data_IF_419114059988
#
_entry.id   IF_419114059988
#
_cell.length_a   1.000
_cell.length_b   1.000
_cell.length_c   1.000
_cell.angle_alpha   90.00
_cell.angle_beta   90.00
_cell.angle_gamma   90.00
#
_symmetry.space_group_name_H-M   'P 1'
#
loop_
_entity.id
_entity.type
_entity.pdbx_description
1 polymer ?
#
# COMPACT_ATOMS: atom_id res chain seq x y z
N UNK A 1 -14.18 -21.54 70.51
CA UNK A 1 -13.66 -20.45 70.45
C UNK A 1 -13.99 -19.67 68.61
N UNK A 2 -14.67 -18.73 69.00
CA UNK A 2 -14.56 -17.04 69.11
C UNK A 2 -13.22 -17.02 68.09
N UNK A 3 -13.89 -16.03 67.42
CA UNK A 3 -13.84 -14.68 66.98
C UNK A 3 -14.79 -14.19 66.03
N UNK A 4 -15.84 -13.29 66.49
CA UNK A 4 -16.67 -12.40 65.86
C UNK A 4 -15.15 -10.88 65.19
N UNK A 5 -15.95 -10.70 64.20
CA UNK A 5 -15.59 -8.90 63.98
C UNK A 5 -16.75 -8.61 63.41
N UNK A 6 -17.47 -7.82 63.92
CA UNK A 6 -18.77 -6.71 63.45
C UNK A 6 -18.52 -5.38 63.78
N UNK A 7 -18.41 -4.60 62.60
CA UNK A 7 -17.84 -3.13 62.58
C UNK A 7 -18.73 -2.50 62.22
N UNK A 8 -19.91 -1.83 62.98
CA UNK A 8 -20.86 -0.38 62.30
C UNK A 8 -20.44 0.76 62.55
N UNK A 9 -20.39 2.01 61.67
CA UNK A 9 -20.43 3.03 62.06
C UNK A 9 -20.97 3.86 60.63
N UNK A 10 -22.51 4.20 61.01
CA UNK A 10 -23.03 5.12 60.29
C UNK A 10 -22.80 6.67 60.96
N UNK A 11 -22.11 7.65 60.42
CA UNK A 11 -22.49 9.07 60.71
C UNK A 11 -22.81 9.96 59.74
N UNK A 12 -23.89 10.42 59.69
CA UNK A 12 -24.72 11.27 58.56
C UNK A 12 -24.50 12.98 59.15
N UNK A 13 -24.83 13.99 58.75
CA UNK A 13 -25.15 15.43 59.03
C UNK A 13 -24.05 15.89 59.43
N UNK A 14 -23.83 17.53 59.38
CA UNK A 14 -24.48 18.31 58.87
C UNK A 14 -23.86 19.42 58.20
N UNK A 15 -24.22 20.26 57.16
CA UNK A 15 -24.56 21.41 56.70
C UNK A 15 -22.95 22.82 57.58
N UNK A 16 -22.46 23.70 56.15
CA UNK A 16 -22.28 24.95 56.75
C UNK A 16 -22.52 25.81 55.23
N UNK A 17 -23.59 26.32 55.00
CA UNK A 17 -23.60 27.36 54.01
C UNK A 17 -22.91 28.88 54.48
N UNK A 18 -22.28 28.97 53.27
CA UNK A 18 -21.81 30.62 53.09
C UNK A 18 -21.86 31.03 51.88
N UNK A 19 -23.35 31.67 51.28
CA UNK A 19 -22.90 32.73 50.17
C UNK A 19 -22.01 33.40 50.33
N UNK A 20 -21.32 34.08 49.57
CA UNK A 20 -20.88 35.97 49.29
C UNK A 20 -20.40 35.96 47.73
N UNK A 21 -21.03 35.81 46.70
CA UNK A 21 -21.33 37.43 45.70
C UNK A 21 -19.69 37.06 45.18
N UNK A 22 -19.97 36.91 43.68
CA UNK A 22 -19.45 37.58 42.51
C UNK A 22 -18.37 38.82 42.75
N UNK A 23 -17.06 38.43 41.48
CA UNK A 23 -17.87 38.97 39.93
C UNK A 23 -16.97 38.13 39.18
N UNK A 24 -17.92 38.20 38.03
CA UNK A 24 -17.24 37.65 36.68
C UNK A 24 -15.94 37.90 36.25
N UNK A 25 -14.96 37.27 35.95
CA UNK A 25 -14.23 37.58 35.21
C UNK A 25 -14.09 36.58 33.80
N UNK A 26 -14.55 37.93 33.01
CA UNK A 26 -15.17 37.33 31.33
C UNK A 26 -13.68 37.24 30.48
N UNK A 27 -13.08 35.98 30.42
CA UNK A 27 -12.16 36.07 29.95
C UNK A 27 -11.93 36.36 28.57
N UNK A 28 -11.79 37.54 27.68
CA UNK A 28 -12.22 38.07 26.49
C UNK A 28 -11.67 37.12 25.33
N UNK A 29 -12.56 36.44 24.72
CA UNK A 29 -12.09 35.77 23.43
C UNK A 29 -11.27 36.61 22.35
N UNK A 30 -10.69 36.55 22.83
CA UNK A 30 -9.42 37.36 21.83
C UNK A 30 -9.53 36.88 20.44
N UNK A 31 -10.68 37.88 19.96
CA UNK A 31 -11.29 37.73 18.05
C UNK A 31 -9.97 38.07 17.18
N UNK A 32 -9.57 36.68 16.86
CA UNK A 32 -8.59 36.82 15.44
C UNK A 32 -9.33 37.71 14.54
N UNK A 33 -8.92 38.79 13.84
CA UNK A 33 -9.79 39.18 12.37
C UNK A 33 -10.00 37.94 11.75
N UNK A 34 -10.90 37.66 10.48
CA UNK A 34 -11.32 36.68 10.31
C UNK A 34 -10.33 36.32 8.69
N UNK A 35 -9.54 37.19 8.84
CA UNK A 35 -8.23 36.72 7.75
C UNK A 35 -7.32 36.67 8.34
N UNK A 36 -6.69 36.25 9.42
CA UNK A 36 -5.73 35.76 10.47
C UNK A 36 -6.14 34.15 10.40
N UNK A 37 -6.92 34.24 11.39
CA UNK A 37 -7.89 32.74 11.15
C UNK A 37 -8.05 31.98 9.79
N UNK A 38 -8.13 32.21 8.50
CA UNK A 38 -7.91 32.02 7.64
C UNK A 38 -6.54 31.65 7.01
N UNK A 39 -5.77 32.78 7.37
CA UNK A 39 -4.44 32.64 6.93
C UNK A 39 -3.33 31.19 7.92
N UNK A 40 -3.84 30.76 9.10
CA UNK A 40 -3.94 30.24 9.96
C UNK A 40 -4.94 28.44 9.81
N UNK A 41 -5.62 28.60 9.16
CA UNK A 41 -6.29 27.59 8.60
C UNK A 41 -5.64 27.04 7.16
N UNK A 42 -5.28 28.22 6.23
CA UNK A 42 -4.52 27.56 5.35
C UNK A 42 -3.43 27.33 5.28
N UNK A 43 -2.52 27.90 6.70
CA UNK A 43 -1.10 27.26 7.05
C UNK A 43 -1.49 25.94 7.94
N UNK A 44 -2.26 25.83 8.61
CA UNK A 44 -2.53 24.61 8.51
C UNK A 44 -2.77 23.08 7.84
N UNK A 45 -3.71 23.82 6.87
CA UNK A 45 -4.07 22.88 5.83
C UNK A 45 -2.74 22.83 4.89
N UNK A 46 -2.03 23.83 4.63
CA UNK A 46 -0.64 23.51 4.05
C UNK A 46 0.65 23.12 4.76
N UNK A 47 0.34 23.04 5.98
CA UNK A 47 1.35 22.35 6.86
C UNK A 47 0.78 20.88 8.35
N UNK A 48 0.35 20.52 7.11
CA UNK A 48 0.52 18.96 7.13
C UNK A 48 1.29 19.15 5.75
N UNK A 49 2.34 19.43 5.70
CA UNK A 49 3.68 18.66 5.96
C UNK A 49 3.50 17.62 5.62
N UNK A 50 3.98 17.27 4.37
CA UNK A 50 5.47 16.65 3.84
C UNK A 50 6.02 16.10 5.31
N UNK A 51 5.37 15.21 5.87
CA UNK A 51 5.88 14.12 5.95
C UNK A 51 5.63 12.95 4.62
N UNK A 52 7.24 12.74 4.21
CA UNK A 52 7.48 12.03 2.70
C UNK A 52 6.62 11.10 3.11
N UNK A 53 5.24 11.18 1.98
CA UNK A 53 4.43 10.31 2.11
C UNK A 53 4.96 8.86 2.14
N UNK A 54 5.06 7.93 2.93
CA UNK A 54 5.54 6.49 2.77
C UNK A 54 4.83 6.18 2.07
N UNK A 55 5.91 5.45 0.76
CA UNK A 55 5.07 4.17 -0.47
C UNK A 55 3.97 3.50 0.55
N UNK A 56 3.04 3.21 -0.29
CA UNK A 56 2.26 1.82 0.51
C UNK A 56 3.16 0.65 0.68
N UNK A 57 1.98 0.09 1.35
CA UNK A 57 3.11 -1.23 1.66
C UNK A 57 1.69 -2.59 1.91
N UNK A 58 2.36 -3.49 0.92
CA UNK A 58 1.52 -4.62 0.67
C UNK A 58 1.72 -5.80 2.44
N UNK A 59 1.07 -5.62 3.48
CA UNK A 59 0.86 -6.51 4.56
C UNK A 59 2.41 -6.92 4.93
N UNK A 60 2.67 -5.48 4.85
CA UNK A 60 4.30 -5.65 5.62
C UNK A 60 5.10 -5.84 5.19
N UNK A 61 5.09 -5.77 3.47
CA UNK A 61 6.26 -5.53 2.37
C UNK A 61 6.08 -4.17 1.94
N UNK A 62 7.09 -3.21 2.23
CA UNK A 62 7.29 -1.43 1.55
C UNK A 62 7.82 -2.11 0.42
N UNK A 63 7.11 -1.06 -0.56
CA UNK A 63 7.92 -0.96 -1.90
C UNK A 63 9.36 -0.12 -1.46
N UNK A 64 9.87 0.04 -2.71
CA UNK A 64 11.25 0.20 -2.36
C UNK A 64 12.60 -0.44 -1.79
N UNK A 65 12.20 -2.02 -0.85
CA UNK A 65 13.22 -2.46 -0.32
C UNK A 65 13.94 -3.16 -1.57
N UNK A 66 15.06 -3.45 -0.77
CA UNK A 66 16.18 -4.10 -2.08
C UNK A 66 15.95 -5.66 -2.03
N UNK A 67 16.70 -6.08 -3.56
CA UNK A 67 16.05 -7.78 -3.20
C UNK A 67 16.43 -8.38 -2.49
N UNK A 68 17.82 -8.41 -1.58
CA UNK A 68 18.55 -9.34 -0.78
C UNK A 68 17.50 -8.68 0.96
N UNK A 69 17.06 -7.28 0.74
CA UNK A 69 16.10 -7.21 2.36
C UNK A 69 14.71 -8.46 2.01
N UNK A 70 14.01 -8.10 0.76
CA UNK A 70 12.87 -9.04 0.84
C UNK A 70 13.07 -10.90 0.82
N UNK A 71 14.26 -11.01 0.23
CA UNK A 71 15.01 -12.55 0.49
C UNK A 71 15.09 -12.28 2.29
N UNK A 72 15.39 -12.02 3.12
CA UNK A 72 15.80 -11.92 4.27
C UNK A 72 14.71 -11.93 5.34
N UNK A 73 13.44 -11.48 4.86
CA UNK A 73 12.19 -11.17 5.06
C UNK A 73 10.93 -12.57 4.95
N UNK A 74 11.98 -13.31 6.10
CA UNK A 74 11.87 -14.94 5.62
C UNK A 74 10.13 -15.29 5.93
N UNK A 75 9.42 -14.58 6.12
CA UNK A 75 7.94 -14.49 6.47
C UNK A 75 7.20 -13.63 6.60
N UNK A 76 6.62 -12.92 5.76
CA UNK A 76 5.38 -11.65 5.32
C UNK A 76 4.26 -12.23 5.75
N UNK A 77 3.38 -11.93 5.97
CA UNK A 77 1.89 -12.80 6.43
C UNK A 77 1.05 -13.30 4.75
N UNK A 78 1.70 -12.47 3.94
CA UNK A 78 1.54 -12.95 2.19
C UNK A 78 2.03 -14.62 1.99
N UNK A 79 3.08 -14.59 2.38
CA UNK A 79 4.23 -15.91 2.02
C UNK A 79 3.48 -16.59 2.82
N UNK A 80 3.04 -18.15 1.37
CA UNK A 80 2.58 -19.46 2.37
C UNK A 80 3.63 -20.01 2.95
N UNK A 81 3.50 -20.86 3.83
CA UNK A 81 3.59 -21.35 4.39
C UNK A 81 5.00 -22.87 3.44
N UNK A 82 5.95 -22.83 3.78
CA UNK A 82 7.54 -23.38 3.11
C UNK A 82 7.43 -22.43 1.76
N UNK A 83 7.02 -21.65 1.79
CA UNK A 83 7.56 -21.03 0.83
C UNK A 83 8.64 -19.97 0.65
N UNK A 84 9.37 -19.72 -0.82
CA UNK A 84 10.89 -18.46 -0.86
C UNK A 84 10.22 -18.34 -1.92
N UNK A 85 11.35 -16.83 -1.52
CA UNK A 85 10.75 -16.19 -3.25
C UNK A 85 12.01 -16.85 -4.54
N UNK A 86 11.25 -16.82 -5.43
CA UNK A 86 12.07 -17.57 -6.78
C UNK A 86 11.86 -16.41 -7.49
N UNK A 87 12.82 -15.92 -8.39
CA UNK A 87 12.99 -14.77 -9.09
C UNK A 87 14.31 -14.94 -10.27
N UNK A 88 13.14 -14.52 -11.62
CA UNK A 88 13.70 -14.45 -12.78
C UNK A 88 13.97 -13.45 -13.79
N UNK A 89 14.25 -13.81 -15.22
CA UNK A 89 14.38 -12.17 -15.64
C UNK A 89 12.80 -11.46 -16.20
N UNK A 90 12.45 -10.03 -15.65
CA UNK A 90 10.91 -10.12 -16.13
C UNK A 90 10.63 -9.47 -17.75
N UNK A 91 9.95 -10.12 -17.62
CA UNK A 91 9.39 -10.17 -18.83
C UNK A 91 9.78 -9.24 -19.97
N UNK A 92 9.51 -8.10 -19.46
CA UNK A 92 9.95 -6.10 -20.08
C UNK A 92 11.41 -6.44 -20.10
N UNK A 93 12.17 -7.28 -19.44
CA UNK A 93 13.66 -7.42 -19.80
C UNK A 93 13.63 -8.50 -20.89
N UNK A 94 13.13 -9.50 -20.48
CA UNK A 94 12.77 -10.17 -21.82
C UNK A 94 12.44 -9.67 -23.13
N UNK A 95 11.61 -8.98 -23.01
CA UNK A 95 10.94 -7.98 -24.37
C UNK A 95 12.11 -7.17 -25.18
N UNK A 96 13.50 -7.04 -24.42
CA UNK A 96 14.09 -6.00 -24.09
C UNK A 96 15.60 -6.31 -25.12
N UNK A 97 15.35 -8.37 -25.44
CA UNK A 97 16.39 -8.92 -25.84
C UNK A 97 17.31 -9.26 -24.60
N UNK A 98 17.03 -8.66 -23.58
CA UNK A 98 18.36 -9.03 -22.47
C UNK A 98 18.03 -10.12 -21.80
N UNK A 99 19.32 -10.88 -22.10
CA UNK A 99 19.79 -12.52 -21.37
C UNK A 99 18.95 -12.91 -19.86
N UNK A 100 18.30 -13.91 -20.03
CA UNK A 100 17.15 -14.09 -18.93
C UNK A 100 18.65 -14.82 -17.57
N UNK A 101 18.60 -14.69 -16.36
CA UNK A 101 19.56 -14.36 -15.60
C UNK A 101 20.72 -14.07 -15.50
N UNK A 102 20.75 -12.80 -16.05
CA UNK A 102 22.36 -12.47 -16.19
C UNK A 102 21.97 -11.10 -15.11
N UNK A 103 23.18 -10.58 -14.40
CA UNK A 103 23.51 -9.48 -13.52
C UNK A 103 23.41 -8.26 -14.56
N UNK A 104 23.09 -8.11 -16.05
CA UNK A 104 23.28 -7.12 -16.76
C UNK A 104 21.17 -6.74 -16.73
N UNK A 105 20.63 -7.89 -16.34
CA UNK A 105 18.89 -7.45 -16.18
C UNK A 105 18.59 -6.63 -15.52
N UNK A 106 18.10 -5.47 -16.26
CA UNK A 106 17.38 -4.24 -16.11
C UNK A 106 16.16 -4.26 -14.58
N UNK A 107 15.10 -5.71 -15.27
CA UNK A 107 14.61 -5.92 -14.21
C UNK A 107 14.13 -7.04 -13.71
N UNK A 108 13.95 -7.89 -12.70
CA UNK A 108 13.65 -9.41 -12.32
C UNK A 108 12.09 -9.41 -11.77
N UNK A 109 11.79 -10.12 -11.91
CA UNK A 109 10.08 -10.57 -11.83
C UNK A 109 10.44 -11.74 -10.18
N UNK A 110 9.77 -11.81 -9.16
CA UNK A 110 9.77 -12.58 -7.97
C UNK A 110 8.39 -12.94 -8.24
N UNK A 111 8.23 -14.54 -7.31
CA UNK A 111 7.23 -15.34 -7.30
C UNK A 111 7.54 -16.07 -5.82
N UNK A 112 6.25 -16.34 -5.30
CA UNK A 112 6.50 -17.20 -4.13
C UNK A 112 6.29 -18.32 -4.27
N UNK A 113 7.38 -19.55 -4.29
CA UNK A 113 7.34 -21.08 -4.96
C UNK A 113 7.90 -21.79 -3.82
N UNK A 114 7.27 -23.18 -3.94
CA UNK A 114 7.80 -23.98 -3.04
C UNK A 114 9.03 -25.46 -3.40
N UNK A 115 9.38 -25.84 -2.85
CA UNK A 115 10.02 -27.21 -3.84
C UNK A 115 9.32 -28.26 -3.84
N UNK A 116 9.44 -28.90 -5.06
CA UNK A 116 8.61 -29.64 -5.36
C UNK A 116 9.43 -31.05 -6.19
N UNK A 117 9.39 -32.38 -5.79
CA UNK A 117 10.11 -33.78 -6.27
C UNK A 117 10.72 -33.46 -7.74
N UNK A 118 9.94 -32.90 -8.75
CA UNK A 118 10.33 -32.03 -9.99
C UNK A 118 10.84 -30.88 -10.24
N UNK A 119 10.54 -30.30 -9.08
CA UNK A 119 11.06 -28.68 -9.19
C UNK A 119 10.53 -27.60 -8.33
N UNK A 120 10.42 -26.60 -9.25
CA UNK A 120 10.09 -25.39 -7.91
C UNK A 120 8.19 -25.26 -8.67
N UNK A 121 7.09 -25.48 -7.72
CA UNK A 121 5.67 -24.75 -7.81
C UNK A 121 5.71 -23.58 -7.21
N UNK A 122 4.84 -23.08 -7.56
CA UNK A 122 4.51 -21.24 -7.72
C UNK A 122 2.95 -21.72 -6.50
N UNK A 123 3.45 -20.83 -4.97
CA UNK A 123 2.78 -20.54 -4.18
C UNK A 123 2.18 -19.54 -4.08
N UNK A 124 0.71 -19.90 -4.44
CA UNK A 124 -0.66 -19.09 -4.23
C UNK A 124 -0.33 -17.77 -3.25
N UNK A 125 -0.03 -16.92 -3.67
CA UNK A 125 -0.11 -15.53 -2.42
C UNK A 125 -1.13 -15.40 -1.61
N UNK A 126 -0.86 -15.16 -0.24
CA UNK A 126 -2.49 -14.71 0.25
C UNK A 126 -2.91 -13.39 0.37
N UNK A 127 -3.87 -13.04 -0.15
CA UNK A 127 -4.15 -11.34 0.26
C UNK A 127 -5.73 -11.37 0.31
N UNK A 128 -5.69 -10.51 1.21
CA UNK A 128 -6.84 -10.45 2.75
C UNK A 128 -7.52 -11.63 3.33
N UNK A 129 -6.23 -12.76 3.32
CA UNK A 129 -6.61 -14.22 3.71
C UNK A 129 -7.65 -14.96 2.97
N UNK A 130 -7.45 -14.77 1.37
CA UNK A 130 -8.14 -15.18 0.55
C UNK A 130 -6.14 -15.74 -0.48
N UNK A 131 -6.18 -16.70 -1.04
CA UNK A 131 -5.26 -17.03 -1.88
C UNK A 131 -5.34 -16.53 -3.24
N UNK A 132 -4.76 -15.91 -3.65
CA UNK A 132 -4.65 -14.79 -4.90
C UNK A 132 -4.28 -16.08 -5.99
N UNK A 133 -5.07 -15.86 -7.63
CA UNK A 133 -4.92 -16.87 -8.15
C UNK A 133 -3.23 -16.53 -9.04
N UNK A 134 -2.95 -15.40 -9.04
CA UNK A 134 -1.48 -15.30 -9.25
C UNK A 134 -0.81 -14.03 -8.70
N UNK A 135 0.57 -14.06 -8.64
CA UNK A 135 0.94 -12.58 -8.43
C UNK A 135 2.75 -12.22 -8.79
N UNK A 136 2.81 -11.20 -8.95
CA UNK A 136 4.75 -10.95 -8.94
C UNK A 136 4.51 -9.80 -8.21
N UNK A 137 5.99 -10.19 -7.49
CA UNK A 137 7.26 -9.16 -7.80
C UNK A 137 7.88 -8.55 -8.14
N UNK A 138 7.47 -6.76 -8.64
CA UNK A 138 8.90 -6.62 -9.45
C UNK A 138 10.31 -5.54 -8.94
N UNK A 139 10.81 -6.49 -9.53
CA UNK A 139 12.26 -5.38 -8.95
C UNK A 139 12.83 -4.41 -10.21
N UNK A 140 13.60 -3.58 -10.47
CA UNK A 140 14.45 -2.77 -11.07
C UNK A 140 15.54 -2.34 -11.05
N UNK A 141 16.80 -2.35 -11.33
CA UNK A 141 18.24 -1.97 -11.05
C UNK A 141 17.79 -0.01 -12.06
N UNK A 142 17.55 0.98 -10.88
CA UNK A 142 18.04 2.10 -11.69
C UNK A 142 19.51 2.27 -12.01
N UNK A 143 19.44 2.94 -12.96
CA UNK A 143 21.04 3.78 -13.24
C UNK A 143 21.47 4.18 -11.34
N UNK A 144 22.84 3.91 -11.85
CA UNK A 144 24.12 4.51 -10.76
C UNK A 144 23.49 4.06 -9.26
N UNK A 145 22.39 2.88 -9.56
CA UNK A 145 21.98 1.73 -8.28
C UNK A 145 22.78 0.09 -8.68
N UNK A 146 23.42 0.22 -7.57
CA UNK A 146 23.75 -1.18 -7.28
C UNK A 146 23.04 -2.53 -7.00
N UNK A 147 21.72 -2.57 -6.47
CA UNK A 147 21.06 -3.21 -6.26
C UNK A 147 19.52 -3.18 -7.01
N UNK A 148 18.57 -4.15 -6.88
CA UNK A 148 17.30 -4.30 -7.40
C UNK A 148 16.45 -4.02 -6.12
N UNK A 149 15.46 -2.86 -6.64
CA UNK A 149 14.54 -2.36 -5.77
C UNK A 149 12.99 -2.59 -6.18
N UNK A 150 12.51 -3.37 -5.48
CA UNK A 150 11.14 -3.59 -5.42
C UNK A 150 10.23 -2.26 -5.43
N UNK A 151 9.77 -2.12 -6.85
CA UNK A 151 8.58 -0.82 -7.13
C UNK A 151 7.24 -1.20 -7.56
N UNK A 152 7.10 -3.01 -8.05
CA UNK A 152 5.58 -3.39 -7.90
C UNK A 152 5.25 -4.49 -7.32
N UNK A 153 4.41 -4.83 -7.05
CA UNK A 153 3.42 -5.85 -6.29
C UNK A 153 2.41 -5.87 -6.97
N UNK A 154 1.92 -7.08 -7.68
CA UNK A 154 0.74 -7.28 -8.90
C UNK A 154 0.07 -8.96 -8.11
N UNK A 155 -1.39 -8.65 -7.86
CA UNK A 155 -2.07 -9.76 -7.60
C UNK A 155 -3.30 -10.03 -9.05
N UNK A 156 -3.45 -11.07 -8.82
CA UNK A 156 -4.85 -11.16 -9.45
C UNK A 156 -5.65 -11.99 -7.98
N UNK A 157 -6.60 -11.39 -7.82
CA UNK A 157 -7.75 -11.94 -6.87
C UNK A 157 -9.11 -12.35 -7.13
N UNK A 158 -9.53 -12.79 -6.74
CA UNK A 158 -11.37 -12.90 -6.75
C UNK A 158 -12.26 -11.77 -6.03
N UNK A 159 -13.45 -11.64 -6.81
CA UNK A 159 -14.15 -10.55 -7.12
C UNK A 159 -14.52 -10.21 -5.59
N UNK A 160 -14.51 -11.19 -4.80
CA UNK A 160 -15.61 -10.98 -3.48
C UNK A 160 -14.15 -10.30 -2.72
N UNK A 161 -12.90 -11.08 -2.82
CA UNK A 161 -11.72 -10.70 -2.04
C UNK A 161 -11.55 -8.85 -2.61
N UNK A 162 -11.37 -8.60 -3.86
CA UNK A 162 -11.93 -7.32 -4.39
C UNK A 162 -12.54 -6.01 -3.69
N UNK A 163 -13.59 -6.53 -3.38
CA UNK A 163 -14.97 -5.79 -2.81
C UNK A 163 -14.72 -5.26 -1.16
N UNK A 164 -14.31 -6.39 -0.54
CA UNK A 164 -13.39 -6.27 0.49
C UNK A 164 -12.47 -5.43 0.42
N UNK A 165 -11.25 -5.88 0.06
CA UNK A 165 -10.22 -4.82 0.04
C UNK A 165 -10.74 -3.14 -0.65
N UNK A 166 -11.33 -3.36 -1.34
CA UNK A 166 -12.13 -1.48 -1.82
C UNK A 166 -12.48 -0.91 -0.39
N UNK A 167 -13.84 -2.07 0.20
CA UNK A 167 -14.08 -0.78 1.21
C UNK A 167 -13.01 -0.85 2.68
N UNK A 168 -12.26 -1.85 2.40
CA UNK A 168 -10.62 -2.04 3.55
C UNK A 168 -9.97 -0.25 3.16
N UNK A 169 -9.63 -0.27 1.92
CA UNK A 169 -8.55 0.45 1.47
C UNK A 169 -9.44 1.75 1.66
N UNK A 170 -10.79 2.20 1.10
CA UNK A 170 -11.44 3.66 1.36
C UNK A 170 -11.53 3.62 2.96
N UNK A 171 -12.19 2.71 3.72
CA UNK A 171 -11.59 3.42 5.19
C UNK A 171 -10.29 3.49 5.81
N UNK A 172 -8.93 3.33 5.00
CA UNK A 172 -8.21 3.48 5.56
C UNK A 172 -7.39 4.49 4.88
N UNK A 173 -7.26 5.02 3.27
CA UNK A 173 -6.88 6.02 2.56
C UNK A 173 -7.78 6.70 1.89
N UNK A 174 -9.05 6.62 2.54
CA UNK A 174 -10.32 7.53 1.85
C UNK A 174 -10.76 7.49 0.74
N UNK A 175 -11.64 7.88 -0.16
CA UNK A 175 -12.23 7.13 -1.20
C UNK A 175 -11.24 7.69 -2.36
N UNK A 176 -11.08 6.57 -3.35
CA UNK A 176 -10.72 6.47 -4.41
C UNK A 176 -10.65 7.52 -5.28
N UNK A 177 -9.83 7.65 -6.34
CA UNK A 177 -9.84 8.35 -7.39
C UNK A 177 -10.66 6.93 -8.71
N UNK A 178 -11.53 7.53 -8.92
CA UNK A 178 -11.93 6.20 -10.22
C UNK A 178 -12.17 6.71 -11.17
N UNK A 179 -11.86 5.55 -12.25
CA UNK A 179 -11.21 5.82 -13.32
C UNK A 179 -12.19 4.88 -14.55
N UNK A 180 -12.37 4.92 -15.59
CA UNK A 180 -12.87 3.45 -16.49
C UNK A 180 -11.70 3.50 -17.40
N UNK A 181 -11.54 2.31 -17.63
CA UNK A 181 -10.63 1.86 -18.47
C UNK A 181 -11.31 1.33 -19.80
N UNK A 182 -10.60 1.22 -20.55
CA UNK A 182 -11.47 0.72 -22.27
C UNK A 182 -10.60 -0.11 -22.10
N UNK A 183 -10.88 -1.65 -22.25
CA UNK A 183 -9.99 -2.89 -21.94
C UNK A 183 -9.92 -3.52 -23.49
N UNK A 184 -11.41 -3.22 -24.31
CA UNK A 184 -11.28 -4.01 -25.56
C UNK A 184 -12.54 -3.34 -26.53
N UNK A 185 -13.13 -3.03 -27.59
CA UNK A 185 -14.60 -3.13 -28.00
C UNK A 185 -15.54 -3.61 -27.44
N UNK A 186 -15.38 -4.96 -26.95
CA UNK A 186 -16.30 -6.17 -26.66
C UNK A 186 -16.32 -6.73 -25.20
N UNK A 187 -15.56 -5.62 -24.31
CA UNK A 187 -15.14 -5.66 -23.09
C UNK A 187 -15.86 -4.91 -21.95
N UNK A 188 -16.43 -3.88 -22.62
CA UNK A 188 -17.19 -2.64 -21.64
C UNK A 188 -16.04 -1.51 -20.78
N UNK A 189 -16.29 -1.01 -19.88
CA UNK A 189 -15.71 -0.25 -19.33
C UNK A 189 -15.42 -1.12 -17.57
N UNK A 190 -13.96 -1.03 -17.63
CA UNK A 190 -13.73 -1.69 -16.32
C UNK A 190 -13.75 -0.60 -15.46
N UNK A 191 -14.10 -0.85 -14.28
CA UNK A 191 -13.93 -0.14 -12.78
C UNK A 191 -12.86 -0.01 -12.49
N UNK A 192 -11.94 1.16 -12.19
CA UNK A 192 -11.15 1.03 -11.58
C UNK A 192 -10.69 2.22 -10.54
N UNK A 193 -9.88 1.88 -9.34
CA UNK A 193 -9.95 2.48 -8.32
C UNK A 193 -8.66 2.40 -8.41
N UNK A 194 -8.62 3.87 -7.68
CA UNK A 194 -7.00 4.68 -7.55
C UNK A 194 -6.57 5.07 -6.30
N UNK A 195 -6.00 4.57 -5.23
CA UNK A 195 -5.55 5.25 -4.37
C UNK A 195 -4.24 5.89 -4.56
N UNK A 196 -3.70 7.08 -4.58
CA UNK A 196 -2.07 7.63 -4.50
C UNK A 196 -1.48 8.36 -3.58
N UNK A 197 -0.97 8.64 -3.14
CA UNK A 197 -0.04 9.57 -2.50
C UNK A 197 1.43 10.08 -3.21
N UNK A 198 2.22 10.97 -3.16
CA UNK A 198 3.47 11.39 -4.24
C UNK A 198 4.42 10.43 -4.44
N UNK A 199 4.50 9.37 -3.69
CA UNK A 199 5.30 8.68 -3.85
C UNK A 199 4.75 7.21 -4.34
N UNK A 200 3.68 6.95 -4.70
CA UNK A 200 3.38 5.45 -4.49
C UNK A 200 1.37 5.37 -4.68
N UNK A 201 1.31 4.48 -5.56
CA UNK A 201 -0.19 4.18 -5.71
C UNK A 201 -0.90 2.99 -5.38
N UNK A 202 -1.77 2.34 -5.51
CA UNK A 202 -2.49 1.53 -5.42
C UNK A 202 -3.60 1.46 -6.40
N UNK A 203 -4.06 0.27 -7.31
CA UNK A 203 -4.30 0.26 -8.34
C UNK A 203 -5.48 -0.85 -8.10
N UNK A 204 -7.03 -1.27 -8.11
CA UNK A 204 -7.58 -1.92 -8.20
C UNK A 204 -8.58 -1.98 -9.66
N UNK A 205 -8.49 -3.03 -10.15
CA UNK A 205 -9.01 -2.53 -11.55
C UNK A 205 -10.01 -4.03 -11.55
N UNK A 206 -11.29 -3.84 -11.93
CA UNK A 206 -12.67 -5.08 -11.77
C UNK A 206 -12.67 -5.42 -12.81
N UNK A 207 -12.08 -7.15 -13.39
CA UNK A 207 -12.66 -7.58 -14.50
C UNK A 207 -14.01 -8.70 -14.20
N UNK A 208 -15.13 -7.88 -14.24
CA UNK A 208 -16.39 -8.29 -14.05
C UNK A 208 -16.81 -9.64 -15.30
N UNK A 209 -16.06 -9.80 -16.17
CA UNK A 209 -16.48 -10.90 -17.11
C UNK A 209 -15.65 -12.08 -16.69
N UNK A 210 -14.59 -12.36 -16.26
CA UNK A 210 -14.16 -13.42 -15.65
C UNK A 210 -14.12 -13.48 -14.05
N UNK A 211 -14.96 -12.71 -13.30
CA UNK A 211 -15.46 -12.26 -11.89
C UNK A 211 -14.03 -12.59 -11.15
N UNK A 212 -12.35 -11.82 -11.46
CA UNK A 212 -11.12 -11.72 -10.82
C UNK A 212 -11.29 -9.83 -11.00
N UNK A 213 -10.30 -9.61 -10.22
CA UNK A 213 -9.69 -8.33 -10.19
C UNK A 213 -8.08 -8.40 -10.31
N UNK A 214 -7.49 -7.08 -10.78
CA UNK A 214 -6.19 -7.33 -10.50
C UNK A 214 -5.55 -5.94 -9.73
N UNK A 215 -4.75 -6.37 -8.89
CA UNK A 215 -4.19 -5.52 -7.24
C UNK A 215 -2.75 -5.20 -7.78
N UNK A 216 -2.78 -3.87 -8.03
CA UNK A 216 -1.32 -3.43 -8.07
C UNK A 216 -1.14 -1.88 -7.14
N UNK A 217 0.30 -2.44 -6.13
CA UNK A 217 1.17 -1.65 -6.03
C UNK A 217 2.20 -0.96 -5.99
N UNK A 218 2.44 0.39 -6.46
CA UNK A 218 3.12 0.76 -7.90
C UNK A 218 4.42 1.81 -6.89
N UNK A 219 5.62 1.94 -6.97
CA UNK A 219 6.44 2.98 -6.80
C UNK A 219 6.80 3.66 -7.69
N UNK A 220 6.43 5.61 -8.00
CA UNK A 220 6.21 6.24 -8.99
C UNK A 220 7.33 6.32 -9.88
N UNK A 221 8.72 6.99 -9.19
CA UNK A 221 10.00 6.91 -9.97
C UNK A 221 10.40 5.72 -10.78
N UNK A 222 11.00 4.52 -9.37
CA UNK A 222 11.11 3.61 -10.17
C UNK A 222 9.89 3.08 -11.91
N UNK A 223 8.76 3.07 -11.81
CA UNK A 223 7.85 3.54 -12.86
C UNK A 223 8.52 4.00 -14.03
N UNK A 224 8.52 5.05 -13.51
CA UNK A 224 8.79 6.49 -14.44
C UNK A 224 10.12 6.24 -15.03
N UNK A 225 10.94 5.73 -14.72
CA UNK A 225 12.71 5.07 -14.91
C UNK A 225 12.26 4.21 -16.36
N UNK A 226 11.65 3.32 -15.51
CA UNK A 226 10.84 1.81 -16.66
C UNK A 226 10.36 1.96 -18.12
N UNK A 227 9.37 3.36 -17.72
CA UNK A 227 8.72 3.61 -19.07
C UNK A 227 9.65 4.39 -20.05
N UNK A 228 10.69 5.15 -19.91
CA UNK A 228 11.27 5.95 -20.18
C UNK A 228 12.93 5.24 -21.01
N UNK A 229 13.03 4.06 -20.07
CA UNK A 229 13.82 3.07 -20.72
C UNK A 229 13.40 2.35 -21.73
N UNK A 230 12.12 1.87 -21.57
CA UNK A 230 11.36 1.20 -22.73
C UNK A 230 11.28 1.94 -24.02
N UNK A 231 11.12 3.05 -23.90
CA UNK A 231 10.53 4.11 -24.63
C UNK A 231 11.84 4.72 -25.57
N UNK A 232 12.60 4.83 -24.99
CA UNK A 232 13.85 4.76 -25.81
C UNK A 232 14.91 3.68 -26.17
N UNK A 233 15.09 2.73 -26.07
CA UNK A 233 14.98 1.26 -26.35
C UNK A 233 13.94 1.09 -27.84
N UNK A 234 12.57 1.19 -27.51
CA UNK A 234 11.76 1.66 -29.00
C UNK A 234 12.03 2.13 -30.08
N UNK A 235 12.72 3.76 -29.62
CA UNK A 235 13.30 5.08 -30.33
C UNK A 235 14.22 4.05 -31.27
N UNK A 236 15.61 3.54 -30.38
CA UNK A 236 16.51 3.35 -31.15
C UNK A 236 16.40 1.90 -31.71
N UNK A 237 15.64 1.08 -31.69
CA UNK A 237 15.44 -0.07 -32.41
C UNK A 237 15.47 0.19 -33.83
N UNK A 238 16.08 -0.21 -34.98
CA UNK A 238 15.93 0.01 -36.29
C UNK A 238 15.21 -0.26 -37.09
N UNK A 239 14.05 -1.32 -36.86
CA UNK A 239 13.60 -2.20 -37.53
C UNK A 239 12.16 -2.33 -37.14
N UNK A 240 11.60 -1.28 -36.77
CA UNK A 240 9.80 -1.29 -36.74
C UNK A 240 9.52 0.01 -37.49
N UNK A 241 9.50 -0.99 -39.04
CA UNK A 241 8.60 -0.16 -40.14
C UNK A 241 8.47 -1.58 -41.09
#
# INVERSE_FOLDING_TARGET
MQLTSIGRALTACAVAMCCALMPFAASAQNMLPPQQAAALRMSAIGAKKRAADKPFAFRGIPLGITLDEFRAVSRVRATPLGSVPVCETDNVAGSLGMRLKTSQSLTIACQWAHRVADGWEVSRAVVDGAPADEHVLRFVRVDGQSGFRLYEISFVIDEITADDLRDAFEDRYGAPRTATQVSSPTAGQLPVYIWENDVSSITLCLLPATHNATLIYLLKDPDAYMKSVVRQWQASSPDAG
#
